data_IF_438735649396
#
_entry.id   IF_438735649396
#
_cell.length_a   1.000
_cell.length_b   1.000
_cell.length_c   1.000
_cell.angle_alpha   90.00
_cell.angle_beta   90.00
_cell.angle_gamma   90.00
#
_symmetry.space_group_name_H-M   'P 1'
#
loop_
_entity.id
_entity.type
_entity.pdbx_description
1 polymer ?
#
# COMPACT_ATOMS: atom_id res chain seq x y z
N UNK A 1 -16.13 11.03 -12.83
CA UNK A 1 -15.46 9.77 -12.25
C UNK A 1 -14.62 8.91 -12.56
N UNK A 2 -14.37 8.91 -14.25
CA UNK A 2 -12.86 7.81 -14.68
C UNK A 2 -11.98 8.64 -14.44
N UNK A 3 -11.43 9.65 -14.56
CA UNK A 3 -10.52 10.79 -13.97
C UNK A 3 -9.95 10.39 -12.49
N UNK A 4 -10.82 10.08 -11.63
CA UNK A 4 -11.24 10.15 -9.78
C UNK A 4 -10.59 8.88 -9.48
N UNK A 5 -11.34 7.85 -10.35
CA UNK A 5 -10.55 6.18 -10.54
C UNK A 5 -9.47 5.97 -10.73
N UNK A 6 -9.18 6.28 -11.67
CA UNK A 6 -7.36 6.44 -12.44
C UNK A 6 -6.39 7.57 -11.13
N UNK A 7 -7.14 8.26 -11.09
CA UNK A 7 -6.34 8.62 -9.86
C UNK A 7 -6.05 7.27 -8.53
N UNK A 8 -7.02 7.23 -8.52
CA UNK A 8 -7.40 6.31 -7.08
C UNK A 8 -6.10 5.07 -7.48
N UNK A 9 -6.55 4.42 -8.44
CA UNK A 9 -5.75 3.58 -9.28
C UNK A 9 -4.24 3.94 -9.57
N UNK A 10 -4.03 4.79 -9.60
CA UNK A 10 -2.93 5.00 -10.26
C UNK A 10 -2.02 5.39 -8.55
N UNK A 11 -2.43 6.38 -8.09
CA UNK A 11 -1.33 6.46 -6.92
C UNK A 11 -1.23 5.39 -5.85
N UNK A 12 -2.86 4.26 -5.49
CA UNK A 12 -2.51 3.38 -4.82
C UNK A 12 -1.85 2.00 -5.16
N UNK A 13 -1.28 1.78 -6.61
CA UNK A 13 -0.77 1.03 -7.18
C UNK A 13 1.00 1.96 -7.19
N UNK A 14 1.45 2.43 -7.33
CA UNK A 14 2.57 3.12 -7.02
C UNK A 14 2.76 2.97 -5.39
N UNK A 15 2.18 3.33 -4.38
CA UNK A 15 2.16 2.47 -3.14
C UNK A 15 2.46 1.50 -3.05
N UNK A 16 1.69 0.44 -3.49
CA UNK A 16 1.87 -0.90 -3.40
C UNK A 16 3.13 -1.00 -3.84
N UNK A 17 3.59 -0.65 -5.12
CA UNK A 17 4.92 -1.22 -5.88
C UNK A 17 6.05 -0.54 -4.61
N UNK A 18 5.98 0.37 -4.43
CA UNK A 18 7.05 0.40 -2.90
C UNK A 18 7.29 0.03 -2.23
N UNK A 19 8.47 -0.86 -2.25
CA UNK A 19 8.76 -1.77 -0.94
C UNK A 19 8.67 -1.37 0.35
N UNK A 20 7.93 -1.61 1.16
CA UNK A 20 7.41 -1.21 2.40
C UNK A 20 7.73 -2.71 3.17
N UNK A 21 7.37 -2.54 4.40
CA UNK A 21 7.41 -3.32 5.66
C UNK A 21 6.45 -4.53 5.39
N UNK A 22 5.07 -4.74 4.63
CA UNK A 22 4.64 -5.80 4.25
C UNK A 22 4.60 -6.52 3.16
N UNK A 23 5.67 -5.91 1.98
CA UNK A 23 6.39 -6.60 1.28
C UNK A 23 7.43 -7.40 1.62
N UNK A 24 8.81 -7.10 2.58
CA UNK A 24 9.76 -7.70 3.38
C UNK A 24 8.64 -8.80 3.91
N UNK A 25 7.73 -8.55 4.64
CA UNK A 25 6.79 -9.84 5.50
C UNK A 25 6.77 -10.85 4.37
N UNK A 26 6.04 -10.61 3.03
CA UNK A 26 5.52 -11.35 2.26
C UNK A 26 6.81 -12.07 1.37
N UNK A 27 8.02 -11.21 1.34
CA UNK A 27 9.14 -12.12 0.86
C UNK A 27 9.58 -13.42 1.65
N UNK A 28 9.50 -12.53 3.03
CA UNK A 28 9.92 -13.87 3.69
C UNK A 28 8.99 -14.58 3.65
N UNK A 29 8.10 -14.52 4.27
CA UNK A 29 6.70 -15.70 4.43
C UNK A 29 6.74 -17.02 3.24
N UNK A 30 7.55 -15.97 1.53
CA UNK A 30 7.12 -17.06 0.54
C UNK A 30 8.49 -17.89 0.42
N UNK A 31 9.60 -17.05 1.09
CA UNK A 31 10.71 -18.00 0.83
C UNK A 31 11.00 -18.32 1.77
N UNK A 32 10.70 -18.50 3.06
CA UNK A 32 11.24 -19.55 4.45
C UNK A 32 9.78 -20.41 4.79
N UNK A 33 8.52 -20.01 4.86
CA UNK A 33 7.55 -20.98 5.17
C UNK A 33 6.60 -21.31 3.96
N UNK A 34 6.63 -20.90 2.86
CA UNK A 34 6.51 -21.58 1.62
C UNK A 34 4.67 -20.85 1.37
N UNK A 35 4.63 -21.29 0.14
CA UNK A 35 3.37 -20.21 -0.39
C UNK A 35 1.92 -20.37 0.20
N UNK A 36 1.63 -22.14 0.83
CA UNK A 36 0.62 -21.73 1.48
C UNK A 36 0.91 -20.44 2.85
N UNK A 37 1.54 -20.52 3.66
CA UNK A 37 1.60 -19.50 4.63
C UNK A 37 1.39 -18.11 4.01
N UNK A 38 2.48 -17.76 2.92
CA UNK A 38 2.25 -16.55 2.33
C UNK A 38 1.41 -16.36 1.87
N UNK A 39 0.51 -17.34 0.93
CA UNK A 39 -0.84 -17.02 0.88
C UNK A 39 -1.97 -16.69 1.85
N UNK A 40 -1.61 -17.01 3.03
CA UNK A 40 -1.95 -16.37 4.35
C UNK A 40 -1.78 -14.90 4.71
N UNK A 41 -0.85 -14.65 4.55
CA UNK A 41 0.14 -13.01 5.25
C UNK A 41 -0.70 -12.01 3.66
N UNK A 42 -0.83 -12.58 2.54
CA UNK A 42 -1.09 -11.71 1.68
C UNK A 42 -2.60 -11.47 2.06
N UNK A 43 -3.20 -12.63 2.00
CA UNK A 43 -5.43 -11.86 2.44
C UNK A 43 -5.34 -11.75 3.92
N UNK A 44 -4.18 -11.22 4.61
CA UNK A 44 -3.89 -10.70 6.71
C UNK A 44 -4.10 -9.48 5.79
N UNK A 45 -3.01 -8.96 5.01
CA UNK A 45 -2.56 -7.42 4.85
C UNK A 45 -3.48 -6.89 3.91
N UNK A 46 -4.53 -7.86 2.69
CA UNK A 46 -5.66 -7.33 2.02
C UNK A 46 -6.60 -6.53 3.30
N UNK A 47 -6.87 -7.54 4.05
CA UNK A 47 -7.84 -7.48 4.94
C UNK A 47 -7.62 -6.35 6.15
N UNK A 48 -6.48 -6.09 6.30
CA UNK A 48 -5.57 -4.96 7.04
C UNK A 48 -5.61 -3.90 6.36
N UNK A 49 -5.38 -3.21 5.08
CA UNK A 49 -5.72 -2.49 4.26
C UNK A 49 -7.17 -2.58 4.07
N UNK A 50 -7.88 -3.13 4.30
CA UNK A 50 -9.57 -2.88 4.23
C UNK A 50 -10.22 -2.25 5.45
N UNK A 51 -10.00 -2.64 6.84
CA UNK A 51 -9.92 -1.96 7.77
C UNK A 51 -8.86 -0.60 7.88
N UNK A 52 -8.33 -0.62 7.73
CA UNK A 52 -7.63 0.75 7.77
C UNK A 52 -8.83 1.73 6.76
N UNK A 53 -9.06 1.57 5.61
CA UNK A 53 -9.95 2.54 4.69
C UNK A 53 -10.78 2.44 5.49
N UNK A 54 -11.75 1.47 5.98
CA UNK A 54 -13.13 1.51 6.94
C UNK A 54 -13.14 2.77 8.04
N UNK A 55 -11.86 2.59 9.01
CA UNK A 55 -11.94 3.06 9.88
C UNK A 55 -11.10 4.74 9.30
N UNK A 56 -10.44 4.91 8.45
CA UNK A 56 -10.33 5.84 8.61
C UNK A 56 -11.69 6.49 7.38
N UNK A 57 -12.68 6.12 6.60
CA UNK A 57 -13.55 6.61 6.41
C UNK A 57 -14.54 7.01 7.32
N UNK A 58 -14.64 5.72 8.67
CA UNK A 58 -15.48 6.41 9.64
C UNK A 58 -14.79 7.38 10.86
N UNK A 59 -13.31 7.62 10.80
CA UNK A 59 -13.14 8.80 11.56
C UNK A 59 -13.61 10.34 10.96
N UNK A 60 -13.36 10.44 9.22
CA UNK A 60 -13.86 11.40 8.29
C UNK A 60 -14.64 11.73 8.28
N UNK A 61 -15.81 10.81 9.21
CA UNK A 61 -17.44 11.05 9.01
C UNK A 61 -17.99 11.47 10.63
N UNK A 62 -17.37 10.84 11.23
CA UNK A 62 -17.35 11.65 12.63
C UNK A 62 -17.34 13.24 12.77
N UNK A 63 -16.19 13.94 11.35
CA UNK A 63 -15.79 15.02 11.73
C UNK A 63 -16.74 16.28 11.13
N UNK A 64 -16.68 17.20 11.47
CA UNK A 64 -17.60 18.44 10.90
C UNK A 64 -17.42 18.74 9.57
N UNK A 65 -18.33 18.77 8.78
CA UNK A 65 -18.06 18.93 7.25
C UNK A 65 -17.98 19.97 6.81
N UNK A 66 -17.97 21.00 8.02
CA UNK A 66 -17.97 22.78 7.95
C UNK A 66 -17.08 23.33 7.76
N UNK A 67 -16.02 22.46 8.31
CA UNK A 67 -14.55 23.10 9.01
C UNK A 67 -13.57 22.68 7.64
N UNK A 68 -13.74 23.94 6.73
CA UNK A 68 -12.66 23.93 5.37
C UNK A 68 -11.37 23.93 5.80
N UNK A 69 -10.90 24.37 7.20
CA UNK A 69 -9.73 24.34 7.76
C UNK A 69 -9.49 23.30 7.97
N UNK A 70 -10.27 22.20 8.62
CA UNK A 70 -9.76 21.15 8.65
C UNK A 70 -9.50 20.40 7.27
N UNK A 71 -9.97 20.52 6.28
CA UNK A 71 -9.96 19.46 4.94
C UNK A 71 -8.69 20.20 4.63
N UNK A 72 -8.37 21.44 4.77
CA UNK A 72 -6.73 21.69 4.04
C UNK A 72 -5.87 21.21 5.06
N UNK A 73 -5.78 21.56 6.56
CA UNK A 73 -5.31 20.41 7.15
C UNK A 73 -4.90 18.98 6.86
N UNK A 74 -5.87 18.36 6.18
CA UNK A 74 -5.48 16.80 5.69
C UNK A 74 -5.06 16.96 4.75
N UNK A 75 -5.26 17.38 3.91
CA UNK A 75 -4.96 17.73 2.23
C UNK A 75 -3.26 17.94 2.65
N UNK A 76 -2.84 18.72 3.28
CA UNK A 76 -1.59 19.61 3.98
C UNK A 76 -0.79 18.21 4.33
N UNK A 77 -1.07 17.91 5.42
CA UNK A 77 -0.83 16.10 5.97
C UNK A 77 -0.39 15.40 5.34
N UNK A 78 -1.66 14.56 4.53
CA UNK A 78 -1.89 14.13 3.13
C UNK A 78 -0.98 13.67 1.96
N UNK A 79 -0.64 14.98 1.62
CA UNK A 79 0.43 15.82 0.53
C UNK A 79 1.70 15.85 1.01
N UNK A 80 2.15 16.25 2.41
CA UNK A 80 3.14 16.15 2.80
C UNK A 80 3.62 14.84 3.43
N UNK A 81 2.91 14.07 3.89
CA UNK A 81 3.12 12.34 3.72
C UNK A 81 3.42 12.06 2.51
N UNK A 82 2.71 11.97 1.35
CA UNK A 82 3.51 11.43 -0.15
C UNK A 82 4.92 12.56 -0.36
N UNK A 83 4.86 13.56 -0.13
CA UNK A 83 6.32 13.73 -0.96
C UNK A 83 7.32 13.18 -0.12
N UNK A 84 6.82 13.01 1.64
CA UNK A 84 8.04 12.19 2.29
C UNK A 84 8.44 11.00 1.92
N UNK A 85 7.01 9.78 1.66
CA UNK A 85 6.83 8.38 1.47
C UNK A 85 8.33 8.37 -0.22
N UNK A 86 7.51 9.44 -0.94
CA UNK A 86 8.27 9.77 -1.96
C UNK A 86 9.90 9.75 -2.16
N UNK A 87 10.26 10.71 -1.39
CA UNK A 87 11.51 11.28 -1.07
C UNK A 87 12.62 9.78 -0.53
N UNK A 88 11.79 9.18 0.45
CA UNK A 88 12.34 8.14 0.63
C UNK A 88 12.81 6.95 0.15
N UNK A 89 11.42 6.86 -0.97
CA UNK A 89 11.97 6.02 -2.09
C UNK A 89 12.71 6.23 -3.33
N UNK A 90 12.86 7.44 -3.48
CA UNK A 90 14.11 8.18 -4.65
C UNK A 90 15.55 7.96 -3.84
N UNK A 91 16.40 8.13 -2.52
CA UNK A 91 16.87 8.02 -1.58
C UNK A 91 17.21 6.68 -1.06
N UNK A 92 16.57 5.75 -1.70
CA UNK A 92 15.89 4.36 -1.02
C UNK A 92 17.77 3.61 -1.91
N UNK A 93 18.63 3.48 -1.04
CA UNK A 93 19.82 2.55 -1.31
C UNK A 93 19.61 0.90 -1.38
N UNK A 94 18.63 0.53 -0.76
CA UNK A 94 18.08 -0.79 -0.32
C UNK A 94 18.96 -1.89 -1.36
N UNK A 95 19.29 -2.72 -1.06
CA UNK A 95 19.34 -3.68 -1.74
C UNK A 95 18.52 -4.98 -0.86
N UNK A 96 17.77 -5.65 -2.02
CA UNK A 96 17.17 -6.74 -1.70
C UNK A 96 18.15 -7.51 -1.27
N UNK A 97 18.73 -8.28 0.52
CA UNK A 97 18.76 -9.21 0.46
C UNK A 97 17.77 -10.54 1.00
N UNK A 98 17.73 -11.20 -0.33
CA UNK A 98 17.07 -12.70 -0.35
C UNK A 98 17.52 -13.10 1.40
N UNK A 99 16.68 -14.37 1.82
CA UNK A 99 16.86 -14.87 3.46
C UNK A 99 17.65 -15.83 2.57
N UNK A 100 18.84 -16.05 2.96
CA UNK A 100 19.33 -17.59 2.97
C UNK A 100 18.67 -18.54 3.00
N UNK A 101 18.20 -19.52 2.61
CA UNK A 101 17.04 -20.02 3.45
C UNK A 101 17.66 -21.78 3.80
N UNK A 102 17.76 -21.84 5.03
CA UNK A 102 17.30 -23.46 5.59
C UNK A 102 15.92 -23.29 4.99
N UNK A 103 15.14 -24.58 4.58
CA UNK A 103 14.11 -24.68 4.83
C UNK A 103 13.31 -24.75 6.14
N UNK A 104 12.68 -23.84 6.61
CA UNK A 104 12.53 -24.10 8.01
C UNK A 104 10.72 -25.25 8.23
N UNK A 105 10.54 -24.83 9.11
CA UNK A 105 8.96 -25.65 9.30
C UNK A 105 7.89 -24.96 8.06
N UNK A 106 7.25 -25.80 7.64
CA UNK A 106 5.94 -25.35 6.99
C UNK A 106 4.76 -24.78 7.09
N UNK A 107 4.96 -23.22 7.34
CA UNK A 107 3.85 -22.55 8.14
C UNK A 107 2.33 -22.38 7.24
N UNK A 108 1.35 -22.42 8.33
CA UNK A 108 -0.03 -22.60 8.23
C UNK A 108 -0.29 -21.35 7.22
N UNK A 109 -1.56 -21.77 6.98
CA UNK A 109 -2.42 -20.66 6.17
C UNK A 109 -2.99 -19.83 7.46
N UNK A 110 -3.52 -19.77 8.43
CA UNK A 110 -4.28 -19.46 9.74
C UNK A 110 -3.03 -18.93 10.10
N UNK A 111 -1.72 -18.97 10.69
CA UNK A 111 -0.39 -18.16 11.26
C UNK A 111 -0.33 -17.36 10.29
N UNK A 112 -0.19 -17.26 8.69
CA UNK A 112 0.44 -16.48 8.20
C UNK A 112 -0.60 -15.20 7.78
N UNK A 113 -1.61 -15.72 7.66
CA UNK A 113 -3.26 -14.14 7.97
C UNK A 113 -3.20 -13.63 9.37
N UNK A 114 -2.90 -14.16 10.29
CA UNK A 114 -2.93 -13.54 11.79
C UNK A 114 -1.32 -12.52 11.36
N UNK A 115 -0.26 -12.83 11.06
CA UNK A 115 0.55 -12.59 10.93
C UNK A 115 0.90 -11.41 10.32
N UNK A 116 0.08 -11.82 8.59
CA UNK A 116 0.24 -10.21 7.60
C UNK A 116 -1.29 -9.02 7.88
N UNK A 117 -2.21 -9.88 9.02
CA UNK A 117 -2.84 -8.95 9.40
C UNK A 117 -2.96 -8.07 10.62
N UNK A 118 -1.34 -8.61 11.54
CA UNK A 118 -1.35 -8.04 13.05
C UNK A 118 -0.08 -6.88 12.34
N UNK A 119 0.84 -7.18 11.34
CA UNK A 119 1.62 -6.48 11.24
C UNK A 119 1.50 -5.24 9.88
N UNK A 120 0.75 -5.38 8.81
CA UNK A 120 -0.19 -4.82 8.65
C UNK A 120 -1.09 -3.55 8.86
N UNK A 121 -1.65 -3.98 9.87
CA UNK A 121 -2.45 -3.38 10.89
C UNK A 121 -1.79 -2.06 11.35
N UNK A 122 -0.27 -2.75 12.46
CA UNK A 122 0.38 -1.89 12.89
C UNK A 122 0.75 -1.04 11.69
N UNK A 123 1.06 -0.96 11.20
CA UNK A 123 1.97 0.10 10.06
C UNK A 123 1.24 1.48 9.49
N UNK A 124 1.92 2.28 10.03
CA UNK A 124 1.30 3.57 10.26
C UNK A 124 1.17 4.05 8.77
N UNK A 125 1.83 3.41 8.32
CA UNK A 125 1.64 3.83 6.46
C UNK A 125 -0.01 4.07 5.81
N UNK A 126 -0.79 2.86 6.43
CA UNK A 126 -1.86 2.44 5.30
C UNK A 126 -2.99 3.55 5.88
N UNK A 127 -3.21 4.31 7.60
CA UNK A 127 -4.22 5.61 7.78
C UNK A 127 -3.74 6.63 7.40
N UNK A 128 -2.40 6.91 7.16
CA UNK A 128 -2.17 8.02 6.77
C UNK A 128 -2.10 8.15 5.12
N UNK A 129 -1.79 7.39 4.34
CA UNK A 129 -2.17 7.59 3.06
C UNK A 129 -3.19 6.97 2.78
N UNK A 130 -4.30 6.53 3.15
CA UNK A 130 -6.34 5.95 3.25
C UNK A 130 -6.60 7.48 3.53
N UNK A 131 -6.13 8.30 4.66
CA UNK A 131 -6.83 9.56 5.02
C UNK A 131 -6.27 10.72 4.16
N UNK A 132 -5.31 11.00 3.41
CA UNK A 132 -5.03 11.65 2.34
C UNK A 132 -5.88 11.33 0.88
N UNK A 133 -6.02 10.17 0.62
CA UNK A 133 -6.53 9.74 -0.35
C UNK A 133 -8.02 10.08 -0.28
N UNK A 134 -8.96 9.94 1.12
CA UNK A 134 -10.18 9.82 1.28
C UNK A 134 -10.45 11.29 1.18
N UNK A 135 -9.25 12.18 1.89
CA UNK A 135 -9.70 13.43 1.87
C UNK A 135 -10.05 14.25 0.27
N UNK A 136 -9.09 14.20 -0.62
CA UNK A 136 -9.02 14.49 -1.99
C UNK A 136 -10.63 13.90 -2.72
N UNK A 137 -10.94 12.68 -2.76
CA UNK A 137 -11.44 12.03 -3.11
C UNK A 137 -12.92 12.81 -2.67
N UNK A 138 -13.29 12.89 -1.41
CA UNK A 138 -14.46 14.11 -0.87
C UNK A 138 -14.31 15.31 -1.46
N UNK A 139 -13.15 15.89 -1.59
CA UNK A 139 -13.30 17.79 -1.93
C UNK A 139 -13.97 17.51 -3.41
N UNK A 140 -13.19 16.38 -4.13
CA UNK A 140 -13.93 15.92 -6.11
C UNK A 140 -15.06 15.34 -5.82
N UNK A 141 -16.03 15.66 -4.56
CA UNK A 141 -17.67 15.32 -4.45
C UNK A 141 -17.77 13.80 -5.22
N UNK A 142 -16.97 12.67 -5.33
CA UNK A 142 -16.79 11.20 -5.31
C UNK A 142 -18.22 10.97 -4.84
N UNK A 143 -18.95 9.91 -5.39
CA UNK A 143 -20.59 9.57 -4.86
C UNK A 143 -19.81 8.19 -4.41
N UNK A 144 -21.32 8.08 -3.01
CA UNK A 144 -20.28 6.72 -1.96
C UNK A 144 -20.56 5.21 -2.80
N UNK A 145 -21.08 5.11 -3.99
CA UNK A 145 -20.76 3.87 -4.76
C UNK A 145 -19.46 3.77 -5.50
N UNK A 146 -18.77 5.02 -6.00
CA UNK A 146 -17.63 5.22 -6.85
C UNK A 146 -16.46 5.06 -5.49
N UNK A 147 -16.56 5.27 -4.31
CA UNK A 147 -16.32 4.84 -3.19
C UNK A 147 -15.79 3.30 -3.01
N UNK A 148 -16.82 3.43 -2.69
CA UNK A 148 -17.24 1.52 -2.49
C UNK A 148 -16.36 0.98 -3.39
N UNK A 149 -16.53 1.06 -5.01
CA UNK A 149 -16.34 0.47 -6.04
C UNK A 149 -14.37 0.34 -5.81
N UNK A 150 -14.13 1.82 -5.44
CA UNK A 150 -12.34 1.68 -5.41
C UNK A 150 -11.83 1.26 -4.51
N UNK A 151 -13.12 0.89 -3.05
CA UNK A 151 -12.02 0.64 -1.85
C UNK A 151 -12.54 -1.20 -2.20
N UNK A 152 -13.34 -1.67 -3.05
CA UNK A 152 -13.17 -3.04 -3.26
C UNK A 152 -11.93 -3.31 -4.70
N UNK A 153 -11.56 -2.67 -5.43
CA UNK A 153 -10.44 -2.48 -6.25
C UNK A 153 -9.25 -2.49 -5.58
N UNK A 154 -9.14 -1.64 -4.56
CA UNK A 154 -7.89 -1.37 -3.81
C UNK A 154 -7.61 -2.65 -3.07
N UNK A 155 -8.99 -3.25 -2.66
CA UNK A 155 -8.57 -4.17 -1.81
C UNK A 155 -8.15 -5.82 -2.53
N UNK A 156 -9.16 -6.06 -3.77
CA UNK A 156 -8.45 -6.96 -4.35
C UNK A 156 -7.04 -6.47 -5.30
N UNK A 157 -6.67 -5.44 -5.75
CA UNK A 157 -5.28 -5.32 -6.14
C UNK A 157 -4.23 -6.01 -5.52
N UNK A 158 -4.64 -5.40 -3.68
CA UNK A 158 -3.73 -5.97 -3.30
C UNK A 158 -3.72 -7.11 -2.70
N UNK A 159 -4.60 -8.10 -2.49
CA UNK A 159 -4.76 -9.14 -2.35
C UNK A 159 -3.79 -9.82 -3.72
N UNK A 160 -4.31 -9.56 -4.86
CA UNK A 160 -3.64 -10.66 -6.23
C UNK A 160 -2.87 -9.99 -6.42
N UNK A 161 -1.86 -8.78 -6.28
CA UNK A 161 -0.42 -8.49 -6.08
C UNK A 161 0.27 -8.90 -5.73
N UNK A 162 0.34 -9.20 -4.19
CA UNK A 162 0.79 -10.27 -2.84
C UNK A 162 0.70 -11.61 -3.09
N UNK A 163 -0.08 -12.23 -3.78
CA UNK A 163 -0.21 -13.64 -4.46
C UNK A 163 0.58 -13.39 -5.31
N UNK A 164 0.60 -12.89 -6.43
CA UNK A 164 1.05 -12.88 -7.70
C UNK A 164 2.79 -12.63 -7.28
N UNK A 165 3.25 -11.38 -6.29
CA UNK A 165 4.28 -11.47 -6.43
C UNK A 165 4.90 -12.68 -5.15
N UNK A 166 4.54 -13.49 -4.67
CA UNK A 166 4.98 -14.66 -3.84
C UNK A 166 5.11 -15.83 -4.88
N UNK A 167 4.23 -15.95 -5.81
CA UNK A 167 4.26 -16.98 -6.73
C UNK A 167 5.44 -16.73 -7.37
N UNK A 168 5.51 -15.68 -8.18
CA UNK A 168 6.88 -14.94 -8.96
C UNK A 168 8.08 -14.78 -8.20
N UNK A 169 8.04 -14.85 -7.17
CA UNK A 169 9.28 -15.18 -6.23
C UNK A 169 9.58 -16.80 -5.92
N UNK A 170 9.08 -17.43 -6.70
CA UNK A 170 9.03 -19.14 -6.54
C UNK A 170 9.93 -19.26 -7.86
N UNK A 171 10.29 -18.13 -8.34
CA UNK A 171 11.08 -18.45 -9.85
C UNK A 171 12.67 -17.76 -9.64
N UNK A 172 13.50 -18.14 -10.00
CA UNK A 172 15.04 -17.95 -9.71
C UNK A 172 15.54 -16.54 -10.46
N UNK A 173 14.86 -16.55 -11.82
CA UNK A 173 14.73 -15.69 -12.53
C UNK A 173 14.33 -14.03 -12.52
N UNK A 174 13.08 -14.11 -11.82
CA UNK A 174 12.46 -13.04 -11.49
C UNK A 174 13.18 -12.94 -10.03
N UNK A 175 13.56 -13.39 -9.10
CA UNK A 175 14.44 -13.07 -8.01
C UNK A 175 15.18 -12.34 -8.16
N UNK A 176 16.25 -12.86 -9.25
CA UNK A 176 17.15 -11.98 -9.41
C UNK A 176 17.05 -10.71 -10.56
N UNK A 177 15.79 -10.85 -11.08
CA UNK A 177 15.23 -9.56 -12.04
C UNK A 177 14.68 -8.58 -10.99
N UNK A 178 14.42 -9.27 -10.08
CA UNK A 178 13.91 -8.16 -9.16
C UNK A 178 14.64 -7.29 -8.29
N UNK A 179 16.18 -8.07 -7.93
CA UNK A 179 17.29 -7.73 -6.82
C UNK A 179 17.86 -6.89 -8.02
N UNK A 180 18.17 -6.70 -9.08
CA UNK A 180 18.55 -5.59 -9.75
C UNK A 180 17.85 -4.55 -10.36
N UNK A 181 16.43 -4.68 -10.27
CA UNK A 181 15.47 -3.47 -10.30
C UNK A 181 14.88 -2.92 -9.21
N UNK A 182 15.08 -3.42 -7.69
CA UNK A 182 13.76 -2.93 -6.94
C UNK A 182 14.55 -1.13 -6.77
N UNK A 183 15.49 -1.29 -6.82
CA UNK A 183 16.18 0.69 -7.04
C UNK A 183 15.25 1.40 -7.72
N UNK A 184 15.19 0.74 -9.31
CA UNK A 184 14.33 1.59 -10.36
C UNK A 184 13.21 1.62 -9.73
N UNK A 185 12.63 0.65 -9.30
CA UNK A 185 11.05 0.56 -8.82
C UNK A 185 10.78 1.72 -7.54
N UNK A 186 11.58 1.44 -6.43
CA UNK A 186 11.99 2.24 -5.97
C UNK A 186 11.32 3.83 -6.08
N UNK A 187 12.50 4.20 -7.11
CA UNK A 187 12.44 5.71 -7.73
C UNK A 187 11.67 6.16 -8.48
N UNK A 188 10.97 5.09 -9.13
CA UNK A 188 9.77 5.21 -9.96
C UNK A 188 8.40 5.50 -9.07
N UNK A 189 8.49 4.61 -8.29
CA UNK A 189 7.27 4.75 -7.20
C UNK A 189 7.66 6.11 -6.12
N UNK A 190 8.63 6.67 -6.21
CA UNK A 190 8.71 7.36 -5.52
C UNK A 190 8.79 8.75 -6.00
N UNK A 191 8.81 8.67 -7.30
CA UNK A 191 8.52 10.29 -8.04
C UNK A 191 7.17 10.10 -8.21
N UNK A 192 6.57 9.51 -8.38
CA UNK A 192 4.86 9.62 -8.48
C UNK A 192 4.42 9.83 -7.13
N UNK A 193 4.90 9.53 -5.97
CA UNK A 193 4.22 9.80 -5.16
C UNK A 193 4.84 10.87 -4.74
N UNK A 194 5.85 11.64 -5.18
CA UNK A 194 6.54 12.87 -4.92
C UNK A 194 5.61 13.90 -5.97
N UNK A 195 5.33 13.53 -6.99
CA UNK A 195 4.53 14.29 -8.17
C UNK A 195 3.10 14.38 -7.39
N UNK A 196 2.10 13.45 -7.07
CA UNK A 196 1.23 12.99 -6.92
C UNK A 196 1.01 14.08 -5.24
N UNK A 197 1.94 14.21 -4.30
CA UNK A 197 2.34 15.11 -2.79
C UNK A 197 2.25 16.67 -3.44
N UNK A 198 2.86 16.58 -4.75
CA UNK A 198 2.89 18.18 -4.90
C UNK A 198 1.72 18.81 -5.74
N UNK A 199 1.54 17.73 -6.38
CA UNK A 199 -0.25 18.32 -6.69
C UNK A 199 -1.27 18.69 -5.45
N UNK A 200 -1.36 17.44 -5.03
CA UNK A 200 -2.19 17.83 -3.64
C UNK A 200 -1.76 19.23 -2.58
N UNK A 201 -0.67 19.39 -2.40
CA UNK A 201 -0.36 20.70 -1.95
C UNK A 201 -0.53 22.09 -2.94
N UNK A 202 -0.43 22.27 -4.14
CA UNK A 202 -0.79 22.98 -5.11
C UNK A 202 -2.39 23.87 -4.92
N UNK A 203 -3.01 21.94 -5.04
CA UNK A 203 -4.47 22.42 -5.03
C UNK A 203 -5.43 22.94 -3.52
N UNK A 204 -4.59 22.83 -2.48
CA UNK A 204 -4.49 23.55 -1.33
C UNK A 204 -4.16 25.53 -1.51
#
# INVERSE_FOLDING_TARGET
MLALFLLVASTHFAALLSPGPDFFLLLRAGLVRGLRHADGVAAGIALANLLSMLLVLLALSLLPVSDGAFWQVLQLVGGGYFIWIGAQALLATRELELPQTEAGERGSWRLGFSEGLLASSLNPKLPIFYAGLFGVLRNAAMPGWGLAMSMAWMTAVVLFWDMALVRLLGYPRWRGWLQLRVRALDRLCGALLLALGAWLLAGV
#
